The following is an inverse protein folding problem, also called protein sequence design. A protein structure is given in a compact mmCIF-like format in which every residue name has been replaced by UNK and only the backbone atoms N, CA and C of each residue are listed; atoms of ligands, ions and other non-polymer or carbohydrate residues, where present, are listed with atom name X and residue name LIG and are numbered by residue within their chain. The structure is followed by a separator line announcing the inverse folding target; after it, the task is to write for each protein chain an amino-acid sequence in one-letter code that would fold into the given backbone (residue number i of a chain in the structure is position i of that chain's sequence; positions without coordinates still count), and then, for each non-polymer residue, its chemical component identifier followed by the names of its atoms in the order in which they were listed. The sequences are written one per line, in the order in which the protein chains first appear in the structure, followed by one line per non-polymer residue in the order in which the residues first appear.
data_IF_178651248173
#
_entry.id   IF_178651248173
#
_cell.length_a   1.000
_cell.length_b   1.000
_cell.length_c   1.000
_cell.angle_alpha   90.00
_cell.angle_beta   90.00
_cell.angle_gamma   90.00
#
_symmetry.space_group_name_H-M   'P 1'
#
loop_
_entity.id
_entity.type
_entity.pdbx_description
1 polymer ?
#
# COMPACT_ATOMS: atom_id res chain seq x y z
N UNK A 1 -15.15 -1.85 16.91
CA UNK A 1 -14.61 -1.43 16.38
C UNK A 1 -14.54 -1.93 14.90
N UNK A 2 -14.44 -1.55 13.42
CA UNK A 2 -14.73 -2.10 12.43
C UNK A 2 -13.29 -1.19 11.83
N UNK A 3 -12.38 -1.52 11.09
CA UNK A 3 -11.06 -1.14 10.48
C UNK A 3 -10.90 -1.57 9.04
N UNK A 4 -11.37 -0.69 8.27
CA UNK A 4 -11.01 -0.66 6.68
C UNK A 4 -9.06 -0.62 6.27
N UNK A 5 -8.26 -1.45 6.50
CA UNK A 5 -6.63 -1.47 6.72
C UNK A 5 -6.11 -0.91 5.08
N UNK A 6 -6.92 -0.68 4.12
CA UNK A 6 -6.83 -0.43 2.52
C UNK A 6 -7.39 0.76 1.98
N UNK A 7 -6.91 1.77 2.30
CA UNK A 7 -7.96 3.01 1.31
C UNK A 7 -7.00 4.29 1.20
N UNK A 8 -7.08 4.56 0.08
CA UNK A 8 -6.59 5.97 -0.28
C UNK A 8 -6.95 7.39 -0.10
N UNK A 9 -6.13 8.26 0.55
CA UNK A 9 -6.75 10.15 0.83
C UNK A 9 -5.85 10.71 0.38
N UNK A 10 -6.31 12.02 -0.51
CA UNK A 10 -5.39 13.10 -0.67
C UNK A 10 -5.94 14.59 0.10
N UNK A 11 -5.31 14.62 0.97
CA UNK A 11 -6.16 15.88 2.03
C UNK A 11 -6.42 17.50 1.11
N UNK A 12 -7.66 17.99 0.96
CA UNK A 12 -8.17 18.81 -0.03
C UNK A 12 -6.58 20.12 0.28
N UNK A 13 -6.26 20.34 1.60
CA UNK A 13 -4.80 21.42 1.77
C UNK A 13 -4.17 21.18 1.39
N UNK A 14 -3.33 19.78 1.07
CA UNK A 14 -2.32 18.98 0.76
C UNK A 14 -2.02 19.92 -1.16
N UNK A 15 -3.75 20.07 -1.24
CA UNK A 15 -3.24 20.25 -3.16
C UNK A 15 -3.17 21.78 -3.45
N UNK A 16 -4.26 22.76 -2.31
CA UNK A 16 -3.59 24.19 -2.13
C UNK A 16 -2.10 24.46 -1.48
N UNK A 17 -1.77 24.08 -0.51
CA UNK A 17 -0.17 24.35 -0.21
C UNK A 17 1.07 24.00 -1.14
N UNK A 18 0.69 22.67 -2.00
CA UNK A 18 1.52 22.71 -3.10
C UNK A 18 1.12 23.71 -3.90
N UNK A 19 0.68 24.57 -4.79
CA UNK A 19 0.03 25.01 -5.22
C UNK A 19 0.74 26.40 -4.88
N UNK A 20 0.81 27.03 -3.94
CA UNK A 20 1.45 28.35 -3.39
C UNK A 20 2.86 27.70 -3.33
N UNK A 21 3.83 26.49 -3.15
CA UNK A 21 4.65 25.84 -2.68
C UNK A 21 5.45 25.75 -4.04
N UNK A 22 5.02 25.61 -5.10
CA UNK A 22 5.65 24.53 -6.31
C UNK A 22 6.65 25.20 -6.78
N UNK A 23 7.40 26.58 -6.20
CA UNK A 23 8.92 26.93 -6.80
C UNK A 23 9.43 26.21 -5.93
N UNK A 24 9.58 25.46 -4.90
CA UNK A 24 9.94 24.27 -3.79
C UNK A 24 10.11 22.96 -4.71
N UNK A 25 9.22 23.14 -5.74
CA UNK A 25 9.50 21.77 -6.22
C UNK A 25 9.75 22.04 -7.95
N UNK A 26 11.24 22.55 -8.06
CA UNK A 26 11.14 22.80 -9.46
C UNK A 26 11.19 21.42 -10.45
N UNK A 27 11.12 20.38 -10.45
CA UNK A 27 11.09 18.83 -10.95
C UNK A 27 9.71 18.90 -11.46
N UNK A 28 8.17 19.41 -10.48
CA UNK A 28 7.00 19.15 -10.79
C UNK A 28 6.48 20.10 -11.29
N UNK A 29 5.60 19.60 -12.56
CA UNK A 29 4.57 20.35 -13.25
C UNK A 29 3.46 19.70 -12.66
N UNK A 30 2.42 21.36 -12.19
CA UNK A 30 0.86 20.99 -11.80
C UNK A 30 0.22 21.67 -12.36
N UNK A 31 -0.39 21.01 -13.32
CA UNK A 31 -1.26 21.43 -14.52
C UNK A 31 -2.74 21.33 -13.97
N UNK A 32 -3.94 22.62 -14.22
CA UNK A 32 -5.48 22.46 -13.48
C UNK A 32 -6.08 22.05 -14.59
N UNK A 33 -6.52 21.16 -13.92
CA UNK A 33 -7.16 20.04 -15.13
C UNK A 33 -8.92 19.35 -14.49
N UNK A 34 -10.07 19.69 -15.46
CA UNK A 34 -11.11 18.91 -14.74
C UNK A 34 -11.81 19.21 -13.21
N UNK A 35 -11.33 20.78 -13.24
CA UNK A 35 -11.61 21.14 -11.81
C UNK A 35 -10.23 20.59 -10.56
N UNK A 36 -9.35 19.97 -10.93
CA UNK A 36 -8.46 19.79 -10.00
C UNK A 36 -7.27 19.41 -10.55
N UNK A 37 -6.06 19.14 -9.81
CA UNK A 37 -4.69 19.11 -10.51
C UNK A 37 -4.60 17.82 -10.91
N UNK A 38 -3.39 17.29 -12.41
CA UNK A 38 -2.46 16.63 -12.54
C UNK A 38 -1.18 17.06 -12.19
N UNK A 39 -0.43 16.04 -12.09
CA UNK A 39 0.86 15.63 -11.82
C UNK A 39 1.98 15.62 -12.70
N UNK A 40 2.93 16.02 -13.14
CA UNK A 40 4.19 15.77 -14.20
C UNK A 40 5.44 15.81 -13.01
N UNK A 41 6.03 14.39 -12.76
CA UNK A 41 7.45 14.68 -12.30
C UNK A 41 8.20 14.13 -13.22
N UNK A 42 9.47 14.97 -13.02
CA UNK A 42 10.90 15.20 -13.75
C UNK A 42 10.47 14.73 -15.01
N UNK A 43 9.19 15.46 -15.71
CA UNK A 43 9.01 15.96 -17.38
C UNK A 43 8.56 14.21 -18.05
N UNK A 44 8.50 13.09 -17.06
CA UNK A 44 7.38 12.42 -17.15
C UNK A 44 5.88 12.49 -17.20
N UNK A 45 5.64 11.21 -18.22
CA UNK A 45 3.77 11.37 -18.36
C UNK A 45 2.98 12.15 -17.44
N UNK A 46 2.05 13.11 -17.69
CA UNK A 46 1.79 13.28 -16.56
C UNK A 46 0.31 12.59 -15.92
N UNK A 47 0.07 12.78 -14.36
CA UNK A 47 -1.05 11.61 -13.71
C UNK A 47 -2.31 12.02 -14.29
N UNK A 48 -3.72 11.44 -13.97
CA UNK A 48 -4.58 11.72 -13.98
C UNK A 48 -4.78 12.67 -13.13
N UNK A 49 -6.01 13.18 -13.33
CA UNK A 49 -6.67 14.92 -12.44
C UNK A 49 -6.91 13.96 -10.76
N UNK A 50 -6.36 14.45 -9.88
CA UNK A 50 -6.75 14.18 -8.96
C UNK A 50 -8.57 14.13 -8.76
N UNK A 51 -8.70 13.10 -8.27
CA UNK A 51 -10.43 12.39 -7.93
C UNK A 51 -10.88 13.25 -7.04
N UNK A 52 -12.65 13.23 -7.27
CA UNK A 52 -13.19 13.97 -6.14
C UNK A 52 -13.42 13.13 -5.14
N UNK A 53 -13.48 11.76 -5.29
CA UNK A 53 -13.43 10.61 -4.52
C UNK A 53 -12.25 10.49 -3.51
N UNK A 54 -10.87 10.83 -3.96
CA UNK A 54 -9.60 11.36 -3.23
C UNK A 54 -9.47 12.40 -2.25
N UNK A 55 -10.69 13.17 -2.06
CA UNK A 55 -10.52 14.32 -1.96
C UNK A 55 -11.47 14.92 -0.80
N UNK A 56 -12.56 14.32 -1.13
CA UNK A 56 -13.95 15.02 -0.48
C UNK A 56 -13.94 13.52 1.13
N UNK A 57 -13.25 14.35 1.74
CA UNK A 57 -13.49 13.97 3.17
C UNK A 57 -14.94 13.72 3.42
N UNK A 58 -16.02 14.72 3.77
CA UNK A 58 -17.69 14.61 4.16
C UNK A 58 -18.29 13.53 3.08
N UNK A 59 -17.76 12.96 2.05
CA UNK A 59 -18.23 12.03 1.04
C UNK A 59 -17.84 10.78 1.65
N UNK A 60 -16.49 10.53 1.75
CA UNK A 60 -15.83 9.39 2.59
C UNK A 60 -16.20 9.26 4.03
N UNK A 61 -16.34 9.93 4.50
CA UNK A 61 -16.94 9.89 6.25
C UNK A 61 -18.52 9.23 6.24
N UNK A 62 -19.51 9.68 5.25
CA UNK A 62 -20.41 9.10 4.82
C UNK A 62 -20.42 7.87 4.40
N UNK A 63 -19.92 7.74 3.36
CA UNK A 63 -19.63 6.26 3.20
C UNK A 63 -19.18 5.41 4.29
N UNK A 64 -18.70 5.66 4.77
CA UNK A 64 -17.82 4.72 6.12
C UNK A 64 -18.77 4.70 7.16
N UNK A 65 -19.84 5.43 7.60
CA UNK A 65 -20.88 5.45 8.35
C UNK A 65 -21.74 4.28 7.75
N UNK A 66 -22.48 4.55 6.58
CA UNK A 66 -23.54 3.49 5.72
C UNK A 66 -22.36 2.25 5.50
N UNK A 67 -20.97 1.91 5.66
CA UNK A 67 -20.41 0.65 5.71
C UNK A 67 -20.49 0.11 7.08
N UNK A 68 -20.50 0.99 8.32
CA UNK A 68 -20.33 0.64 9.44
C UNK A 68 -18.58 0.32 9.74
N UNK A 69 -17.68 1.25 8.93
CA UNK A 69 -16.34 1.27 9.19
C UNK A 69 -15.98 2.48 10.13
N UNK A 70 -15.56 2.16 11.44
CA UNK A 70 -15.09 3.13 12.36
C UNK A 70 -13.98 3.70 12.05
N UNK A 71 -12.84 3.15 11.62
CA UNK A 71 -11.56 3.85 10.89
C UNK A 71 -11.27 3.26 9.61
N UNK A 72 -10.55 4.56 8.81
CA UNK A 72 -9.87 3.58 7.56
C UNK A 72 -8.32 4.14 8.29
N UNK A 73 -7.38 2.84 7.66
CA UNK A 73 -6.04 3.20 7.49
C UNK A 73 -5.82 3.49 6.13
N UNK A 74 -5.06 4.93 5.81
CA UNK A 74 -5.27 5.69 4.74
C UNK A 74 -3.83 5.95 3.94
N UNK A 75 -3.72 5.53 3.10
CA UNK A 75 -2.25 6.45 2.70
C UNK A 75 -2.70 7.42 1.12
N UNK A 76 -1.50 7.91 0.80
CA UNK A 76 -1.43 8.51 -0.38
C UNK A 76 -2.02 7.74 -1.79
N UNK A 77 -2.04 8.95 -2.50
CA UNK A 77 -2.39 8.58 -3.76
C UNK A 77 -1.01 8.36 -4.78
N UNK A 78 -1.01 6.73 -4.66
CA UNK A 78 0.58 6.10 -5.56
C UNK A 78 0.82 7.21 -6.68
N UNK A 79 -0.26 7.12 -7.67
CA UNK A 79 0.30 8.43 -8.77
C UNK A 79 1.31 9.74 -7.80
N UNK A 80 0.99 10.07 -6.79
CA UNK A 80 1.27 11.44 -6.86
C UNK A 80 2.71 11.23 -5.84
N UNK A 81 3.08 10.05 -5.49
CA UNK A 81 4.03 9.81 -4.43
C UNK A 81 5.39 10.61 -5.10
N UNK A 82 5.74 10.68 -6.04
CA UNK A 82 6.90 11.22 -6.88
C UNK A 82 8.01 10.53 -7.02
N UNK A 83 8.16 9.12 -7.23
CA UNK A 83 9.38 8.73 -7.29
C UNK A 83 10.11 8.77 -8.59
N UNK A 84 9.86 9.65 -9.48
CA UNK A 84 10.84 10.21 -10.79
C UNK A 84 11.64 11.17 -10.29
N UNK A 85 11.13 11.94 -9.12
CA UNK A 85 11.77 13.02 -8.78
C UNK A 85 13.23 13.02 -8.26
N UNK A 86 14.08 13.74 -8.27
CA UNK A 86 15.59 13.50 -8.01
C UNK A 86 15.16 13.78 -5.83
N UNK A 87 16.04 12.53 -5.74
CA UNK A 87 16.08 11.67 -4.57
C UNK A 87 15.06 12.85 -3.10
N UNK A 88 16.44 14.03 -3.04
CA UNK A 88 16.24 15.24 -2.23
C UNK A 88 14.90 16.38 -2.51
N UNK A 89 14.27 16.14 -3.48
CA UNK A 89 13.49 16.95 -3.52
C UNK A 89 12.25 15.89 -3.50
N UNK A 90 12.40 14.90 -3.96
CA UNK A 90 11.24 13.47 -3.59
C UNK A 90 11.21 13.36 -2.22
N UNK A 91 11.95 13.71 -1.30
CA UNK A 91 11.95 13.62 -0.01
C UNK A 91 11.09 14.79 0.42
N UNK A 92 11.83 16.06 0.70
CA UNK A 92 11.00 17.19 0.67
C UNK A 92 9.58 16.96 0.36
N UNK A 93 9.38 16.22 -0.78
CA UNK A 93 7.63 16.05 -1.67
C UNK A 93 6.98 14.96 -0.60
N UNK A 94 7.66 13.95 -0.22
CA UNK A 94 6.99 12.61 0.75
C UNK A 94 6.52 13.68 2.20
N UNK A 95 7.53 14.49 2.46
CA UNK A 95 7.66 15.18 3.84
C UNK A 95 6.18 15.91 3.72
N UNK A 96 6.21 16.76 2.93
CA UNK A 96 4.77 17.68 2.72
C UNK A 96 3.03 16.83 3.00
N UNK A 97 3.65 15.69 2.07
CA UNK A 97 2.39 14.82 2.22
C UNK A 97 2.16 14.18 3.38
N UNK A 98 3.42 13.78 3.71
CA UNK A 98 2.98 13.18 5.49
C UNK A 98 2.61 14.52 6.28
N UNK A 99 3.01 15.52 6.24
CA UNK A 99 2.44 16.38 7.27
C UNK A 99 0.63 16.91 7.42
N UNK A 100 0.37 16.64 6.45
CA UNK A 100 -1.32 16.61 5.40
C UNK A 100 -1.82 15.58 5.92
N UNK A 101 -1.39 14.25 5.67
CA UNK A 101 -2.14 13.10 6.47
C UNK A 101 -2.15 13.29 7.78
N UNK A 102 -1.37 13.50 8.71
CA UNK A 102 -1.35 13.48 9.91
C UNK A 102 -2.86 14.57 10.11
N UNK A 103 -2.11 15.62 9.70
CA UNK A 103 -3.01 16.84 9.84
C UNK A 103 -4.74 16.38 9.93
N UNK A 104 -4.63 15.51 8.43
CA UNK A 104 -6.12 15.02 7.69
C UNK A 104 -6.72 13.34 9.31
N UNK A 105 -6.30 13.00 9.65
CA UNK A 105 -5.78 12.19 10.93
C UNK A 105 -6.51 12.79 11.97
N UNK A 106 -6.02 13.57 12.54
CA UNK A 106 -5.91 14.64 13.82
C UNK A 106 -7.59 15.61 13.23
N UNK A 107 -7.87 16.30 12.39
CA UNK A 107 -9.01 17.32 12.18
C UNK A 107 -10.43 16.63 11.90
N UNK A 108 -9.99 14.52 11.73
CA UNK A 108 -10.79 14.07 11.52
C UNK A 108 -11.28 13.27 12.72
N UNK A 109 -11.22 13.22 14.14
CA UNK A 109 -11.19 12.80 14.86
C UNK A 109 -11.22 11.46 15.37
N UNK A 110 -9.67 10.83 14.71
CA UNK A 110 -9.46 9.24 14.63
C UNK A 110 -9.96 8.66 13.32
N UNK A 111 -11.03 9.06 12.83
CA UNK A 111 -11.64 8.53 11.45
C UNK A 111 -10.42 8.15 10.67
N UNK A 112 -9.37 8.16 10.69
CA UNK A 112 -8.02 8.14 10.01
C UNK A 112 -6.60 7.30 10.40
N UNK A 113 -6.52 6.71 9.97
CA UNK A 113 -4.63 6.64 10.24
C UNK A 113 -3.66 6.50 9.08
N UNK A 114 -2.49 7.47 9.32
CA UNK A 114 -2.06 7.86 7.62
C UNK A 114 -0.87 6.98 8.14
N UNK A 115 -0.95 6.14 6.58
CA UNK A 115 0.43 5.71 6.18
C UNK A 115 1.46 6.75 5.37
N UNK A 116 2.72 6.76 5.75
CA UNK A 116 3.23 7.35 5.23
C UNK A 116 3.61 7.17 3.48
N UNK A 117 4.26 8.46 3.21
CA UNK A 117 5.19 8.71 1.78
C UNK A 117 6.60 8.31 1.78
N UNK A 118 7.57 7.85 0.92
CA UNK A 118 9.08 7.75 1.59
C UNK A 118 9.42 7.86 0.31
N UNK A 119 10.52 8.47 0.02
CA UNK A 119 10.94 8.47 -1.58
C UNK A 119 12.03 7.20 -2.27
N UNK A 120 11.39 6.44 -2.38
CA UNK A 120 11.95 4.83 -2.41
C UNK A 120 12.69 4.92 -3.71
N UNK A 121 12.88 5.97 -4.44
CA UNK A 121 14.21 5.99 -5.36
C UNK A 121 15.19 6.18 -4.77
N UNK A 122 15.17 6.09 -3.32
CA UNK A 122 16.54 6.50 -2.62
C UNK A 122 16.69 6.03 -1.23
N UNK A 123 17.16 4.91 -1.42
CA UNK A 123 16.65 3.47 0.22
C UNK A 123 17.13 4.13 1.33
N UNK A 124 18.28 5.36 1.15
CA UNK A 124 18.35 6.00 2.15
C UNK A 124 17.84 6.90 2.88
N UNK A 125 17.10 7.94 1.82
CA UNK A 125 16.37 9.05 2.30
C UNK A 125 14.64 8.73 2.37
N UNK A 126 14.63 7.52 1.84
CA UNK A 126 13.31 6.53 2.19
C UNK A 126 13.45 6.28 3.63
N UNK A 127 14.26 5.53 4.34
CA UNK A 127 14.69 5.55 5.77
C UNK A 127 14.79 6.91 6.60
N UNK A 128 15.19 7.63 6.81
CA UNK A 128 14.98 9.02 7.23
C UNK A 128 13.56 9.24 7.09
N UNK A 129 13.13 9.39 6.41
CA UNK A 129 11.42 10.05 5.94
C UNK A 129 10.64 9.08 6.75
N UNK A 130 10.93 7.78 6.91
CA UNK A 130 10.25 6.77 7.66
C UNK A 130 10.75 7.08 8.84
N UNK A 131 11.51 7.49 9.25
CA UNK A 131 12.08 7.37 11.34
C UNK A 131 11.54 8.86 11.24
N UNK A 132 11.20 9.83 10.53
CA UNK A 132 10.77 11.17 10.93
C UNK A 132 9.32 10.75 10.84
N UNK A 133 8.55 10.20 10.22
CA UNK A 133 7.32 9.93 9.92
C UNK A 133 6.28 9.52 11.46
N UNK A 134 7.37 8.33 11.60
CA UNK A 134 7.13 6.91 12.99
C UNK A 134 7.28 8.29 13.96
N UNK A 135 8.43 9.26 13.93
CA UNK A 135 8.39 9.39 15.49
C UNK A 135 7.50 10.85 15.50
N UNK A 136 6.90 11.01 14.49
CA UNK A 136 5.64 11.68 14.46
C UNK A 136 3.96 10.74 14.75
N UNK A 137 4.42 9.65 14.69
CA UNK A 137 3.19 8.92 14.89
C UNK A 137 2.59 8.40 14.31
N UNK A 138 3.20 8.09 12.94
CA UNK A 138 2.52 7.29 11.73
C UNK A 138 2.96 5.80 12.03
N UNK A 139 2.36 4.66 11.89
CA UNK A 139 2.71 3.28 12.08
C UNK A 139 3.10 3.01 10.89
N UNK A 140 3.09 3.36 9.48
CA UNK A 140 4.17 2.76 8.57
C UNK A 140 3.94 3.23 7.77
N UNK A 141 4.20 3.02 6.49
CA UNK A 141 4.41 3.22 5.20
C UNK A 141 3.66 2.32 3.96
N UNK A 142 3.22 3.13 2.75
CA UNK A 142 2.82 2.79 1.76
C UNK A 142 3.87 2.50 0.57
N UNK A 143 4.21 1.78 -0.30
CA UNK A 143 5.43 2.16 -1.15
C UNK A 143 4.85 1.36 -2.48
N UNK A 144 5.70 1.51 -3.57
CA UNK A 144 4.86 0.42 -4.86
C UNK A 144 5.52 -0.56 -5.40
N UNK A 145 5.56 -1.30 -6.39
CA UNK A 145 5.85 -2.42 -6.64
C UNK A 145 7.52 -2.46 -7.45
N UNK A 146 7.79 -1.19 -7.27
CA UNK A 146 9.33 -1.08 -8.10
C UNK A 146 9.65 0.46 -7.23
N UNK A 147 10.92 0.95 -6.81
CA UNK A 147 11.24 1.85 -5.95
C UNK A 147 11.10 3.22 -6.68
N UNK A 148 11.36 2.98 -7.83
CA UNK A 148 11.27 3.94 -9.01
C UNK A 148 10.92 3.68 -10.44
N UNK A 149 10.51 4.70 -11.37
CA UNK A 149 9.83 3.83 -12.15
C UNK A 149 10.84 3.51 -13.77
N UNK A 150 12.19 3.19 -13.07
CA UNK A 150 13.09 2.76 -14.07
C UNK A 150 13.30 1.33 -13.87
N UNK A 151 12.71 0.59 -13.64
CA UNK A 151 12.43 -0.79 -13.15
C UNK A 151 13.36 -1.58 -11.76
N UNK A 152 14.03 -0.66 -11.35
CA UNK A 152 14.75 -0.79 -9.61
C UNK A 152 13.44 -1.82 -9.33
N UNK A 153 14.13 -2.67 -8.07
CA UNK A 153 13.79 -3.97 -7.51
C UNK A 153 13.54 -3.56 -5.90
N UNK A 154 12.28 -4.36 -5.28
CA UNK A 154 12.50 -3.86 -3.89
C UNK A 154 13.47 -4.67 -3.22
N UNK A 155 14.14 -5.98 -3.80
CA UNK A 155 15.09 -6.74 -2.97
C UNK A 155 16.68 -5.93 -3.43
N UNK A 156 16.75 -4.76 -4.29
CA UNK A 156 17.78 -4.21 -4.48
C UNK A 156 18.68 -3.77 -3.46
N UNK A 157 19.91 -4.12 -3.02
CA UNK A 157 20.71 -3.45 -2.42
C UNK A 157 20.83 -1.97 -2.36
N UNK A 158 20.65 -1.14 -2.95
CA UNK A 158 19.82 0.38 -2.69
C UNK A 158 18.95 0.57 -1.70
N UNK A 159 18.07 -0.57 -1.73
CA UNK A 159 16.68 -0.33 -0.68
C UNK A 159 16.75 -0.90 0.83
N UNK A 160 18.15 -1.37 0.77
CA UNK A 160 18.92 -2.34 2.16
C UNK A 160 18.56 -0.92 2.97
N UNK A 161 18.83 0.51 3.47
CA UNK A 161 18.81 1.06 4.25
C UNK A 161 17.12 1.41 4.44
N UNK A 162 16.53 1.46 3.40
CA UNK A 162 14.83 1.04 3.82
C UNK A 162 14.28 0.19 4.66
N UNK A 163 14.50 -1.15 4.51
CA UNK A 163 14.25 -2.20 4.87
C UNK A 163 15.07 -2.00 6.38
N UNK A 164 16.31 -2.03 6.44
CA UNK A 164 16.70 -1.80 8.24
C UNK A 164 15.76 -0.76 9.01
N UNK A 165 15.23 0.11 8.29
CA UNK A 165 14.52 1.69 9.19
C UNK A 165 13.41 0.49 9.04
N UNK A 166 12.51 0.32 8.37
CA UNK A 166 11.09 -0.92 8.53
C UNK A 166 11.35 -1.72 10.07
N UNK A 167 12.30 -2.39 9.56
CA UNK A 167 12.42 -3.95 10.42
C UNK A 167 13.10 -3.09 11.82
N UNK A 168 13.63 -2.25 12.15
CA UNK A 168 13.90 -1.52 13.25
C UNK A 168 13.09 -0.71 14.36
N UNK A 169 11.97 0.01 13.34
CA UNK A 169 10.69 0.48 13.56
C UNK A 169 9.65 -0.59 14.09
N UNK A 170 10.05 -1.44 13.73
CA UNK A 170 8.57 -2.76 13.52
C UNK A 170 7.91 -2.19 12.37
N UNK A 171 7.49 -1.19 11.51
CA UNK A 171 6.56 -0.09 10.81
C UNK A 171 5.93 -1.66 9.83
N UNK A 172 4.68 -1.13 9.43
CA UNK A 172 4.13 -1.38 8.47
C UNK A 172 4.38 -0.89 7.11
N UNK A 173 4.54 -1.80 6.27
CA UNK A 173 5.21 -1.85 4.82
C UNK A 173 4.14 -2.25 4.01
N UNK A 174 3.19 -0.96 3.24
CA UNK A 174 2.17 -1.96 2.77
C UNK A 174 3.08 -1.69 1.15
N UNK A 175 2.70 -2.67 0.77
CA UNK A 175 3.40 -2.69 -0.78
C UNK A 175 1.60 -2.77 -1.70
N UNK A 176 1.84 -1.51 -2.45
CA UNK A 176 0.80 -1.98 -3.72
C UNK A 176 1.39 -1.45 -5.25
N UNK A 177 0.62 -2.44 -5.91
CA UNK A 177 1.08 -1.51 -7.10
C UNK A 177 0.74 -0.37 -8.15
N UNK A 178 2.07 -0.12 -9.08
CA UNK A 178 1.67 1.15 -9.58
C UNK A 178 0.60 1.29 -10.94
N UNK A 179 0.60 2.02 -10.98
CA UNK A 179 -0.54 2.59 -12.16
C UNK A 179 -0.16 2.14 -13.06
N UNK A 180 1.07 1.76 -13.73
CA UNK A 180 1.17 1.51 -15.05
C UNK A 180 1.83 0.12 -15.23
N UNK A 181 1.46 -0.65 -14.12
CA UNK A 181 1.61 -1.78 -13.99
C UNK A 181 1.64 -2.89 -15.10
N UNK A 182 2.47 -4.14 -15.11
CA UNK A 182 2.43 -5.07 -16.42
C UNK A 182 3.34 -4.62 -17.46
N UNK A 183 2.77 -5.72 -18.35
CA UNK A 183 3.62 -5.46 -19.93
C UNK A 183 2.97 -5.37 -21.09
N UNK A 184 3.59 -5.30 -22.09
CA UNK A 184 2.83 -4.57 -23.16
C UNK A 184 1.36 -5.29 -23.69
N UNK A 185 1.24 -6.60 -23.15
CA UNK A 185 0.28 -7.11 -23.42
C UNK A 185 -1.13 -6.91 -22.50
N UNK A 186 -0.84 -6.01 -21.39
CA UNK A 186 -1.78 -5.80 -21.02
C UNK A 186 -2.53 -4.29 -21.32
N UNK A 187 -2.27 -3.35 -21.98
CA UNK A 187 -2.29 -2.22 -22.35
C UNK A 187 -3.97 -1.96 -22.87
N UNK A 188 -4.99 -3.00 -22.99
CA UNK A 188 -5.97 -2.78 -23.35
C UNK A 188 -7.04 -3.23 -22.54
N UNK A 189 -8.56 -3.13 -22.90
CA UNK A 189 -9.44 -3.95 -22.03
C UNK A 189 -9.40 -3.48 -20.77
N UNK A 190 -9.20 -2.85 -20.20
CA UNK A 190 -8.72 -2.52 -18.97
C UNK A 190 -7.88 -3.37 -18.00
N UNK A 191 -7.11 -4.32 -18.43
CA UNK A 191 -6.34 -5.10 -18.24
C UNK A 191 -5.23 -4.72 -17.85
N UNK A 192 -4.56 -3.58 -17.41
CA UNK A 192 -3.74 -2.47 -16.80
C UNK A 192 -3.77 -2.90 -15.14
N UNK A 193 -5.82 -2.72 -14.88
CA UNK A 193 -5.81 -2.50 -13.78
C UNK A 193 -6.41 -4.29 -13.20
N UNK A 194 -6.67 -4.90 -13.86
CA UNK A 194 -7.57 -6.06 -13.70
C UNK A 194 -6.29 -7.43 -13.67
N UNK A 195 -5.09 -7.46 -14.56
CA UNK A 195 -4.06 -8.04 -14.66
C UNK A 195 -3.00 -7.54 -14.44
N UNK A 196 -2.71 -6.77 -14.80
CA UNK A 196 -1.22 -5.93 -14.87
C UNK A 196 -0.52 -5.84 -13.29
N UNK A 197 -1.40 -5.20 -12.62
CA UNK A 197 -1.08 -4.55 -11.33
C UNK A 197 -1.04 -6.07 -10.05
N UNK A 198 -1.89 -6.82 -10.70
CA UNK A 198 -1.80 -8.45 -9.57
C UNK A 198 -0.36 -9.05 -10.56
N UNK A 199 0.12 -8.89 -11.83
CA UNK A 199 1.04 -9.91 -11.83
C UNK A 199 2.21 -8.23 -11.68
N UNK A 200 2.63 -7.93 -11.50
CA UNK A 200 3.40 -6.74 -10.91
C UNK A 200 3.85 -6.99 -9.33
N UNK A 201 2.73 -6.83 -8.70
CA UNK A 201 2.66 -7.64 -7.05
C UNK A 201 3.36 -8.65 -6.75
N UNK A 202 2.84 -9.74 -7.90
CA UNK A 202 3.17 -10.81 -7.46
C UNK A 202 4.89 -11.04 -8.02
N UNK A 203 5.29 -10.25 -8.93
CA UNK A 203 6.49 -10.40 -9.22
C UNK A 203 7.46 -9.93 -8.32
N UNK A 204 7.03 -8.63 -7.82
CA UNK A 204 7.84 -7.82 -6.42
C UNK A 204 7.56 -8.61 -5.34
N UNK A 205 6.66 -9.34 -4.97
CA UNK A 205 6.40 -10.19 -3.69
C UNK A 205 7.46 -11.48 -3.81
N UNK A 206 7.49 -11.80 -4.66
CA UNK A 206 8.19 -13.91 -5.03
C UNK A 206 9.27 -13.19 -5.27
N UNK A 207 9.98 -11.65 -5.41
CA UNK A 207 11.46 -11.44 -5.26
C UNK A 207 11.97 -11.38 -3.82
N UNK A 208 11.05 -10.36 -3.30
CA UNK A 208 11.37 -9.99 -1.69
C UNK A 208 10.95 -11.61 -0.62
N UNK A 209 10.45 -12.56 -1.03
CA UNK A 209 10.47 -13.93 -1.00
C UNK A 209 11.73 -15.13 -0.88
N UNK A 210 11.96 -14.79 -2.15
CA UNK A 210 12.90 -15.55 -2.86
C UNK A 210 14.79 -15.07 -2.34
N UNK A 211 14.66 -13.22 -2.11
CA UNK A 211 16.01 -12.79 -1.81
C UNK A 211 16.04 -13.13 -0.42
N UNK A 212 15.33 -13.82 0.47
CA UNK A 212 14.99 -13.66 1.64
C UNK A 212 15.05 -12.64 2.73
N UNK A 213 14.35 -11.53 1.86
CA UNK A 213 13.85 -10.34 2.20
C UNK A 213 12.86 -10.09 3.79
N UNK A 214 11.98 -11.28 3.92
CA UNK A 214 11.05 -11.17 4.53
C UNK A 214 11.86 -11.82 5.98
N UNK A 215 12.46 -12.62 6.02
CA UNK A 215 13.22 -13.39 6.75
C UNK A 215 14.25 -12.09 7.53
N UNK A 216 15.01 -11.59 6.49
CA UNK A 216 15.84 -10.82 7.29
C UNK A 216 15.18 -9.76 7.80
N UNK A 217 14.11 -9.26 7.14
CA UNK A 217 13.85 -7.89 7.66
C UNK A 217 12.25 -8.14 8.63
N UNK A 218 12.38 -9.48 9.14
CA UNK A 218 11.38 -9.92 10.04
C UNK A 218 10.70 -8.93 11.38
N UNK A 219 11.28 -7.85 11.55
CA UNK A 219 10.77 -6.80 12.51
C UNK A 219 9.61 -5.55 11.68
N UNK A 220 9.87 -5.49 10.41
CA UNK A 220 9.19 -4.94 9.35
C UNK A 220 7.41 -5.57 8.98
N UNK A 221 6.52 -5.19 8.98
CA UNK A 221 5.41 -6.13 9.13
C UNK A 221 4.50 -5.81 7.25
N UNK A 222 5.27 -6.71 6.36
CA UNK A 222 5.14 -6.47 5.38
C UNK A 222 3.37 -6.79 4.64
N UNK A 223 2.82 -6.23 4.34
CA UNK A 223 1.32 -6.45 4.38
C UNK A 223 1.32 -5.94 2.54
N UNK A 224 0.60 -7.33 1.67
CA UNK A 224 0.52 -7.18 0.11
C UNK A 224 -0.71 -7.16 -0.18
N UNK A 225 -1.25 -5.84 -0.64
CA UNK A 225 -2.80 -5.42 -1.44
C UNK A 225 -3.07 -6.99 -2.25
N UNK A 226 -4.56 -6.50 -2.52
CA UNK A 226 -5.33 -7.38 -3.72
C UNK A 226 -4.80 -8.42 -2.94
N UNK A 227 -5.47 -8.87 -2.00
CA UNK A 227 -5.87 -10.25 -1.59
C UNK A 227 -4.23 -11.10 -1.79
N UNK A 228 -3.30 -10.88 -1.65
CA UNK A 228 -1.72 -11.37 -1.89
C UNK A 228 -1.26 -11.23 -3.32
N UNK A 229 -2.05 -10.79 -4.11
CA UNK A 229 -1.59 -10.61 -5.46
C UNK A 229 -1.27 -12.06 -6.27
N UNK A 230 -2.43 -12.95 -6.12
CA UNK A 230 -2.52 -14.66 -6.59
C UNK A 230 -1.29 -15.30 -6.00
N UNK A 231 -0.65 -14.79 -5.21
CA UNK A 231 0.77 -15.66 -4.43
C UNK A 231 -0.18 -17.08 -3.42
N UNK A 232 -1.34 -16.68 -3.28
CA UNK A 232 -2.04 -18.41 -2.58
C UNK A 232 -2.00 -19.32 -3.61
N UNK A 233 -2.33 -18.81 -4.73
CA UNK A 233 -2.92 -19.50 -6.05
C UNK A 233 -1.24 -20.65 -6.55
N UNK A 234 -0.26 -19.24 -6.47
CA UNK A 234 0.94 -20.55 -7.20
C UNK A 234 2.23 -20.69 -6.05
N UNK A 235 2.10 -20.68 -4.90
CA UNK A 235 2.62 -20.83 -3.87
C UNK A 235 3.14 -22.47 -3.92
N UNK A 236 2.30 -23.20 -4.27
CA UNK A 236 2.69 -25.18 -4.72
C UNK A 236 3.78 -24.73 -5.88
N UNK A 237 3.81 -23.91 -6.86
CA UNK A 237 4.81 -23.95 -7.74
C UNK A 237 6.03 -23.44 -7.43
N UNK A 238 6.03 -22.51 -6.84
CA UNK A 238 7.21 -21.76 -5.87
C UNK A 238 8.09 -22.58 -5.07
N UNK A 239 7.06 -23.48 -4.20
CA UNK A 239 7.83 -24.40 -3.01
C UNK A 239 8.24 -25.23 -4.05
N UNK A 240 7.83 -25.62 -5.11
CA UNK A 240 8.63 -27.06 -5.76
C UNK A 240 9.81 -26.42 -6.85
N UNK A 241 9.82 -24.50 -7.18
CA UNK A 241 10.87 -24.35 -7.26
C UNK A 241 11.84 -24.19 -7.04
N UNK A 242 11.62 -23.91 -5.36
CA UNK A 242 12.75 -23.69 -3.93
C UNK A 242 13.39 -25.30 -3.92
N UNK A 243 12.13 -26.02 -3.80
CA UNK A 243 12.97 -27.69 -4.23
C UNK A 243 13.92 -28.01 -4.82
N UNK A 244 13.67 -27.61 -6.10
CA UNK A 244 14.54 -27.85 -7.21
C UNK A 244 16.26 -27.35 -7.00
N UNK A 245 15.95 -25.61 -6.58
CA UNK A 245 17.15 -24.73 -6.05
C UNK A 245 17.43 -24.44 -5.11
N UNK A 246 17.17 -25.23 -4.04
CA UNK A 246 17.09 -24.71 -2.29
C UNK A 246 18.54 -23.75 -1.72
N UNK A 247 19.47 -23.69 -2.79
CA UNK A 247 20.54 -23.06 -2.27
C UNK A 247 20.48 -21.81 -3.00
N UNK A 248 19.78 -20.89 -4.10
CA UNK A 248 19.64 -20.17 -4.95
C UNK A 248 18.14 -19.35 -4.17
N UNK A 249 17.55 -19.65 -2.93
CA UNK A 249 16.31 -18.40 -2.59
C UNK A 249 15.95 -19.24 -1.90
N UNK A 250 15.53 -18.30 -0.82
CA UNK A 250 14.45 -18.44 0.63
C UNK A 250 13.39 -19.34 0.26
N UNK A 251 13.34 -20.20 1.60
CA UNK A 251 11.78 -20.99 1.38
C UNK A 251 10.54 -20.17 1.58
N UNK A 252 9.27 -19.94 0.06
CA UNK A 252 8.46 -19.34 0.31
C UNK A 252 7.58 -19.76 1.20
N UNK A 253 7.28 -20.79 1.66
CA UNK A 253 6.11 -20.74 2.56
C UNK A 253 6.32 -20.72 3.99
N UNK A 254 7.63 -20.69 4.32
CA UNK A 254 8.15 -19.68 5.27
C UNK A 254 7.82 -18.55 5.73
N UNK A 255 8.24 -17.71 4.72
CA UNK A 255 8.09 -16.48 4.07
C UNK A 255 6.72 -16.10 3.79
N UNK A 256 5.71 -16.78 2.95
CA UNK A 256 4.42 -16.22 2.68
C UNK A 256 3.97 -16.33 4.42
N UNK A 257 3.93 -17.12 5.18
CA UNK A 257 3.27 -17.15 6.42
C UNK A 257 3.70 -16.16 7.25
N UNK A 258 4.65 -15.27 6.90
CA UNK A 258 5.15 -14.11 8.12
C UNK A 258 4.67 -12.50 7.26
N UNK A 259 4.30 -12.54 6.64
CA UNK A 259 3.59 -11.62 5.22
C UNK A 259 1.84 -11.38 5.89
N UNK A 260 1.14 -10.56 5.37
CA UNK A 260 0.07 -9.87 5.78
C UNK A 260 -0.47 -9.35 4.74
N UNK A 261 -1.62 -9.28 5.03
CA UNK A 261 -2.47 -9.40 3.68
C UNK A 261 -4.21 -8.57 3.60
N UNK A 262 -4.87 -8.31 2.46
CA UNK A 262 -6.18 -8.01 2.92
C UNK A 262 -7.42 -8.75 1.96
N UNK A 263 -8.27 -8.25 2.27
CA UNK A 263 -9.43 -9.10 1.93
C UNK A 263 -10.15 -8.90 0.64
N UNK A 264 -9.45 -7.47 -0.40
CA UNK A 264 -9.43 -7.24 -1.35
C UNK A 264 -9.41 -8.56 -2.83
N UNK A 265 -10.39 -9.46 -2.57
CA UNK A 265 -9.98 -10.25 -3.99
C UNK A 265 -11.51 -10.68 -4.93
N UNK A 266 -12.54 -9.79 -4.45
CA UNK A 266 -14.14 -9.68 -5.21
C UNK A 266 -14.70 -11.07 -5.39
N UNK A 267 -13.86 -12.37 -5.17
CA UNK A 267 -14.38 -14.05 -5.04
C UNK A 267 -14.44 -14.62 -3.78
N UNK A 268 -15.47 -14.74 -3.16
CA UNK A 268 -15.12 -15.63 -1.92
C UNK A 268 -14.88 -16.70 -1.89
N UNK A 269 -14.56 -17.72 -2.75
CA UNK A 269 -13.73 -18.92 -2.94
C UNK A 269 -12.15 -18.49 -2.64
N UNK A 270 -11.61 -17.39 -3.29
CA UNK A 270 -10.46 -16.48 -3.25
C UNK A 270 -9.89 -16.16 -1.97
N UNK A 271 -10.93 -15.70 -1.17
CA UNK A 271 -10.42 -15.18 0.04
C UNK A 271 -10.67 -16.50 1.01
N UNK A 272 -11.63 -17.36 0.58
CA UNK A 272 -11.49 -18.71 1.44
C UNK A 272 -9.86 -19.41 1.18
N UNK A 273 -9.51 -19.87 0.23
CA UNK A 273 -7.58 -20.05 -0.70
C UNK A 273 -7.24 -19.22 0.19
N UNK A 274 -7.01 -17.65 0.34
CA UNK A 274 -6.37 -17.25 1.05
C UNK A 274 -5.78 -17.75 3.22
N UNK A 275 -6.96 -17.74 2.89
CA UNK A 275 -7.52 -17.95 5.06
C UNK A 275 -6.81 -19.10 5.02
N UNK A 276 -7.13 -20.64 4.15
CA UNK A 276 -6.64 -21.98 4.27
C UNK A 276 -5.39 -22.30 4.02
N UNK A 277 -4.55 -21.00 3.66
CA UNK A 277 -3.02 -20.99 3.38
C UNK A 277 -2.53 -20.16 4.28
N UNK A 278 -2.78 -19.33 5.04
CA UNK A 278 -2.10 -18.52 5.73
C UNK A 278 -2.71 -17.96 7.07
N UNK A 279 -4.00 -18.33 7.19
CA UNK A 279 -4.46 -18.27 8.05
C UNK A 279 -5.26 -16.93 8.49
N UNK A 280 -6.31 -16.49 9.41
CA UNK A 280 -7.19 -15.54 9.41
C UNK A 280 -6.67 -14.01 9.91
N UNK A 281 -5.80 -14.58 10.81
CA UNK A 281 -4.92 -13.83 11.89
C UNK A 281 -3.77 -12.74 10.78
N UNK A 282 -3.67 -13.34 9.31
CA UNK A 282 -2.73 -12.65 8.78
C UNK A 282 -3.83 -11.72 8.17
N UNK A 283 -5.04 -11.58 7.65
CA UNK A 283 -5.93 -10.88 6.76
C UNK A 283 -6.17 -9.61 7.38
N UNK A 284 -6.66 -8.50 6.97
CA UNK A 284 -7.25 -7.55 7.10
C UNK A 284 -8.70 -7.01 6.48
N UNK A 285 -9.32 -6.40 6.97
CA UNK A 285 -10.49 -6.05 5.84
C UNK A 285 -9.97 -4.56 5.35
N UNK A 286 -10.07 -4.78 3.48
CA UNK A 286 -9.59 -3.60 3.04
C UNK A 286 -10.31 -3.33 1.55
N UNK A 287 -10.42 -2.05 0.92
CA UNK A 287 -11.69 -1.71 0.03
C UNK A 287 -11.15 -0.98 -1.01
N UNK A 288 -9.82 -0.82 -0.85
CA UNK A 288 -9.24 0.39 -1.81
C UNK A 288 -9.72 1.62 -2.38
N UNK A 289 -11.25 2.05 -1.43
CA UNK A 289 -11.30 3.24 -1.68
C UNK A 289 -10.69 3.93 -1.59
N UNK A 290 -10.94 4.93 -2.61
CA UNK A 290 -12.13 5.49 -3.65
C UNK A 290 -11.93 4.80 -4.87
N UNK A 291 -11.08 3.72 -4.94
CA UNK A 291 -11.05 3.29 -6.82
C UNK A 291 -12.33 2.45 -6.43
N UNK A 292 -12.91 2.52 -8.38
CA UNK A 292 -14.29 1.82 -9.14
C UNK A 292 -14.14 0.26 -9.00
N UNK A 293 -12.82 0.03 -9.04
CA UNK A 293 -11.89 -1.53 -8.65
C UNK A 293 -12.14 -2.13 -7.23
N UNK A 294 -12.02 -0.80 -6.46
CA UNK A 294 -12.29 -1.40 -4.55
C UNK A 294 -13.33 -2.08 -4.74
N UNK A 295 -13.92 -2.53 -3.42
CA UNK A 295 -14.92 -2.93 -3.06
C UNK A 295 -15.78 -2.21 -2.32
N UNK A 296 -17.11 -1.63 -2.65
CA UNK A 296 -17.93 -0.46 -2.06
C UNK A 296 -18.44 -0.88 -0.60
N UNK A 297 -18.13 -2.52 -0.61
CA UNK A 297 -19.16 -2.81 0.55
C UNK A 297 -18.22 -3.99 1.04
N UNK A 298 -17.04 -3.98 1.78
CA UNK A 298 -16.14 -4.28 2.05
C UNK A 298 -16.42 -5.88 3.16
N UNK A 299 -17.24 -5.56 3.69
CA UNK A 299 -17.58 -6.70 4.96
C UNK A 299 -18.45 -7.74 4.16
N UNK A 300 -19.52 -7.30 3.37
CA UNK A 300 -20.16 -8.31 2.24
C UNK A 300 -19.39 -9.64 2.03
N UNK A 301 -18.03 -9.55 1.41
CA UNK A 301 -17.25 -11.09 1.27
C UNK A 301 -17.45 -11.67 2.48
N UNK A 302 -17.12 -11.15 3.41
CA UNK A 302 -16.59 -12.21 5.26
C UNK A 302 -18.45 -12.95 5.48
N UNK A 303 -19.27 -12.21 4.74
CA UNK A 303 -20.70 -12.80 5.56
C UNK A 303 -21.18 -14.19 4.45
N UNK A 304 -20.11 -14.30 3.40
CA UNK A 304 -20.35 -15.61 2.03
C UNK A 304 -18.98 -16.82 2.24
N UNK A 305 -18.42 -16.21 3.65
CA UNK A 305 -17.35 -17.81 3.72
C UNK A 305 -17.76 -17.98 5.13
N UNK A 306 -16.77 -19.18 5.66
CA UNK A 306 -16.95 -19.52 6.79
C UNK A 306 -15.83 -19.02 7.31
N UNK A 307 -16.20 -18.04 9.04
CA UNK A 307 -15.20 -17.91 9.85
C UNK A 307 -15.99 -18.09 11.38
N UNK A 308 -15.04 -18.38 12.14
CA UNK A 308 -15.14 -18.00 13.82
C UNK A 308 -15.38 -16.66 14.02
N UNK A 309 -16.35 -16.71 14.93
CA UNK A 309 -16.62 -15.25 15.41
C UNK A 309 -14.93 -14.43 15.74
N UNK A 310 -13.99 -15.25 16.55
CA UNK A 310 -12.48 -15.03 16.67
C UNK A 310 -11.58 -14.68 15.42
N UNK A 311 -11.81 -15.02 14.28
CA UNK A 311 -11.10 -14.68 12.97
C UNK A 311 -11.79 -13.46 12.43
N UNK A 312 -13.26 -13.41 12.25
CA UNK A 312 -14.25 -12.27 11.91
C UNK A 312 -13.72 -11.44 12.67
N UNK A 313 -13.56 -10.89 14.12
CA UNK A 313 -13.56 -10.03 14.54
C UNK A 313 -11.74 -9.58 14.48
N UNK A 314 -10.61 -10.53 13.85
CA UNK A 314 -9.24 -10.19 13.55
C UNK A 314 -9.28 -9.66 12.81
N UNK A 315 -10.33 -10.12 11.24
CA UNK A 315 -9.98 -9.53 9.85
C UNK A 315 -10.85 -8.32 9.91
N UNK A 316 -11.61 -8.20 10.64
CA UNK A 316 -12.58 -6.84 10.91
C UNK A 316 -11.77 -5.50 11.78
N UNK A 317 -10.78 -5.67 12.58
CA UNK A 317 -9.93 -5.03 13.47
C UNK A 317 -8.97 -5.40 13.77
N UNK A 318 -9.08 -6.65 14.47
CA UNK A 318 -7.87 -6.69 16.06
C UNK A 318 -6.16 -6.96 14.94
N UNK A 319 -6.04 -7.56 13.76
CA UNK A 319 -4.73 -7.60 12.77
C UNK A 319 -4.27 -5.83 13.18
N UNK A 320 -5.48 -5.19 12.15
CA UNK A 320 -4.93 -4.11 11.72
C UNK A 320 -4.35 -3.17 13.53
N UNK A 321 -4.85 -3.35 14.45
CA UNK A 321 -4.87 -2.40 15.42
C UNK A 321 -3.51 -3.35 15.69
N UNK A 322 -3.16 -4.28 16.07
CA UNK A 322 -2.28 -5.12 16.47
C UNK A 322 -0.81 -4.54 16.44
N UNK A 323 -1.09 -4.52 14.52
CA UNK A 323 -0.11 -4.08 13.42
C UNK A 323 0.67 -2.45 13.62
N UNK A 324 -0.69 -1.68 14.00
CA UNK A 324 -0.22 -0.32 14.39
C UNK A 324 -0.15 -0.18 15.57
N UNK A 325 0.44 -1.07 16.50
CA UNK A 325 0.50 -1.36 18.19
C UNK A 325 -0.30 -1.10 18.96
N UNK A 326 -1.62 -0.93 18.84
CA UNK A 326 -2.92 -0.24 19.45
C UNK A 326 -3.48 -1.96 20.30
N UNK A 327 -4.49 -1.47 21.16
CA UNK A 327 -5.06 -2.16 21.59
C UNK A 327 -6.31 -2.20 21.33
N UNK A 328 -7.08 -3.27 21.33
CA UNK A 328 -8.53 -3.50 20.99
C UNK A 328 -9.34 -2.83 21.92
#
# INVERSE_FOLDING_TARGET
MIIDAHAHLVPPALLEELQDRKSEFPSVEMTPKDGSLSFSFAGKKATRPVSPGLTNIAKRLAWMDENGIDRQVVAGWLDMFGNDLPAEEGAAWARTINAHMLAAEKDNGGRFSGLAVVPTQSGTLAAEVLREAHGAGMSGTMIGTQPDNGGAELDAPEMTPFWEAAHELGSIVAIHPVFDAGDARVRDFGMPNALGRITDSLIAVTRIIYSGHVEKYSGAKIVIGIGGAALPYVIGRLRHNHALHPEDMADPVKAMSMLYYDTLVHEPAALQLLIDTVGADRIMLGSDMPFPIGDPVPRAILDKIELSPADRASIESGLALKLMGETA
#
